data_IF_859439644116
#
_entry.id   IF_859439644116
#
_cell.length_a   1.000
_cell.length_b   1.000
_cell.length_c   1.000
_cell.angle_alpha   90.00
_cell.angle_beta   90.00
_cell.angle_gamma   90.00
#
_symmetry.space_group_name_H-M   'P 1'
#
loop_
_entity.id
_entity.type
_entity.pdbx_description
1 polymer ?
#
# COMPACT_ATOMS: atom_id res chain seq x y z
N UNK A 1 24.42 3.13 25.11
CA UNK A 1 23.80 3.55 26.84
C UNK A 1 23.78 5.11 26.53
N UNK A 2 24.95 5.81 26.48
CA UNK A 2 24.62 7.22 26.60
C UNK A 2 24.45 7.99 25.28
N UNK A 3 24.48 7.41 24.10
CA UNK A 3 23.57 8.06 22.72
C UNK A 3 22.05 8.40 22.64
N UNK A 4 21.65 7.22 23.64
CA UNK A 4 20.01 6.85 23.91
C UNK A 4 19.27 7.72 24.86
N UNK A 5 19.76 7.88 25.94
CA UNK A 5 19.74 8.79 26.97
C UNK A 5 19.47 10.62 26.25
N UNK A 6 20.54 11.10 25.45
CA UNK A 6 20.92 12.05 24.70
C UNK A 6 19.36 12.45 23.79
N UNK A 7 19.16 11.03 22.78
CA UNK A 7 18.39 11.27 21.98
C UNK A 7 17.02 11.89 22.92
N UNK A 8 16.59 10.87 23.96
CA UNK A 8 15.52 10.91 24.59
C UNK A 8 15.26 12.16 25.47
N UNK A 9 15.97 12.80 26.17
CA UNK A 9 16.30 14.19 26.71
C UNK A 9 16.09 15.14 25.72
N UNK A 10 16.43 15.03 24.25
CA UNK A 10 16.39 16.07 23.80
C UNK A 10 15.06 15.69 22.87
N UNK A 11 14.36 14.74 22.50
CA UNK A 11 12.52 14.76 22.50
C UNK A 11 11.96 15.26 23.32
N UNK A 12 11.97 14.65 24.67
CA UNK A 12 11.85 15.28 25.67
C UNK A 12 11.57 16.85 25.75
N UNK A 13 12.58 17.50 25.24
CA UNK A 13 12.32 19.09 25.18
C UNK A 13 11.88 19.41 24.24
N UNK A 14 12.07 18.76 22.70
CA UNK A 14 10.90 19.01 22.05
C UNK A 14 9.33 19.31 22.19
N UNK A 15 8.94 17.86 22.81
CA UNK A 15 7.73 17.59 23.14
C UNK A 15 7.36 18.84 24.17
N UNK A 16 8.18 19.29 25.16
CA UNK A 16 7.29 20.25 25.92
C UNK A 16 7.26 21.63 25.57
N UNK A 17 8.26 21.78 24.50
CA UNK A 17 8.36 23.02 23.56
C UNK A 17 6.66 23.23 22.69
N UNK A 18 7.00 22.10 22.26
CA UNK A 18 5.29 21.74 21.46
C UNK A 18 4.02 21.66 21.91
N UNK A 19 4.03 21.19 23.73
CA UNK A 19 3.29 21.37 24.75
C UNK A 19 2.82 23.05 24.52
N UNK A 20 3.30 23.42 25.49
CA UNK A 20 3.61 25.27 25.50
C UNK A 20 3.09 25.55 24.30
N UNK A 21 3.49 25.65 23.51
CA UNK A 21 3.17 26.47 21.85
C UNK A 21 1.49 25.95 21.89
N UNK A 22 1.24 24.79 22.18
CA UNK A 22 -0.21 24.21 21.51
C UNK A 22 -1.09 24.97 23.13
N UNK A 23 -0.47 25.02 24.15
CA UNK A 23 -1.57 25.46 25.18
C UNK A 23 -1.78 27.32 24.97
N UNK A 24 -0.38 27.71 24.62
CA UNK A 24 -0.75 29.04 24.16
C UNK A 24 -1.88 29.04 23.06
N UNK A 25 -1.56 28.75 22.02
CA UNK A 25 -2.84 28.97 21.13
C UNK A 25 -4.04 28.36 21.95
N UNK A 26 -4.03 27.25 21.84
CA UNK A 26 -5.68 27.10 22.54
C UNK A 26 -6.29 28.25 23.40
N UNK A 27 -5.78 28.44 23.97
CA UNK A 27 -6.12 29.93 25.17
C UNK A 27 -6.13 31.16 24.32
N UNK A 28 -5.63 31.23 23.59
CA UNK A 28 -5.96 32.13 22.00
C UNK A 28 -7.11 32.04 21.47
N UNK A 29 -7.46 30.86 21.03
CA UNK A 29 -8.23 30.61 20.63
C UNK A 29 -10.16 30.65 21.11
N UNK A 30 -9.84 29.71 22.67
CA UNK A 30 -11.28 30.37 23.16
C UNK A 30 -11.46 32.05 23.72
N UNK A 31 -10.64 32.79 23.08
CA UNK A 31 -11.40 34.21 23.54
C UNK A 31 -12.04 34.17 21.69
N UNK A 32 -11.81 34.06 20.22
CA UNK A 32 -12.17 34.39 19.81
C UNK A 32 -12.89 33.31 18.38
N UNK A 33 -14.05 32.88 19.38
CA UNK A 33 -14.93 31.53 19.09
C UNK A 33 -15.75 31.89 17.45
N UNK A 34 -15.58 32.74 16.81
CA UNK A 34 -16.41 32.99 15.50
C UNK A 34 -15.36 32.60 14.43
N UNK A 35 -14.37 32.61 14.45
CA UNK A 35 -13.07 32.60 13.07
C UNK A 35 -12.61 30.87 13.17
N UNK A 36 -12.94 30.78 11.68
CA UNK A 36 -12.72 29.47 11.13
C UNK A 36 -11.45 29.14 11.15
N UNK A 37 -11.34 28.49 12.59
CA UNK A 37 -9.79 27.62 13.35
C UNK A 37 -8.65 27.61 13.91
N UNK A 38 -8.31 27.12 14.37
CA UNK A 38 -7.19 27.33 15.17
C UNK A 38 -5.97 27.67 14.19
N UNK A 39 -5.98 27.57 13.63
CA UNK A 39 -4.43 27.11 12.99
C UNK A 39 -4.84 28.25 11.51
N UNK A 40 -3.27 29.04 11.03
CA UNK A 40 -3.22 30.11 10.03
C UNK A 40 -3.19 29.40 8.63
N UNK A 41 -3.69 29.88 7.68
CA UNK A 41 -4.11 29.21 6.89
C UNK A 41 -2.36 28.66 6.10
N UNK A 42 -1.27 29.16 5.97
CA UNK A 42 -0.07 28.69 5.54
C UNK A 42 0.00 27.66 6.41
N UNK A 43 0.40 27.32 7.53
CA UNK A 43 0.05 26.27 8.08
C UNK A 43 -0.89 25.26 7.94
N UNK A 44 -1.55 25.37 7.94
CA UNK A 44 -2.84 24.11 7.63
C UNK A 44 -2.64 23.98 5.79
N UNK A 45 -1.91 24.43 5.11
CA UNK A 45 -0.96 24.56 3.76
C UNK A 45 -0.06 23.42 4.00
N UNK A 46 0.86 23.78 4.31
CA UNK A 46 2.18 23.24 5.06
C UNK A 46 1.68 21.71 5.93
N UNK A 47 1.04 21.81 6.69
CA UNK A 47 0.36 20.51 7.19
C UNK A 47 -0.44 19.72 6.43
N UNK A 48 -1.20 19.86 5.34
CA UNK A 48 -1.53 19.18 4.39
C UNK A 48 -0.55 18.06 3.40
N UNK A 49 0.30 19.20 3.20
CA UNK A 49 1.48 18.59 2.47
C UNK A 49 2.00 17.80 2.98
N UNK A 50 2.50 18.00 4.50
CA UNK A 50 3.22 16.82 4.95
C UNK A 50 2.22 15.17 5.08
N UNK A 51 1.39 15.68 5.37
CA UNK A 51 -0.19 14.22 5.52
C UNK A 51 -0.22 13.74 4.22
N UNK A 52 0.16 14.61 3.15
CA UNK A 52 -0.08 13.33 1.51
C UNK A 52 1.43 12.93 1.39
N UNK A 53 2.36 13.49 1.56
CA UNK A 53 3.64 12.87 1.53
C UNK A 53 4.11 11.82 2.92
N UNK A 54 3.75 11.61 3.73
CA UNK A 54 3.23 10.67 4.27
C UNK A 54 2.64 9.56 4.04
N UNK A 55 1.28 9.95 3.63
CA UNK A 55 0.21 8.97 2.78
C UNK A 55 1.48 8.38 1.49
N UNK A 56 1.79 9.40 0.93
CA UNK A 56 2.16 8.54 0.01
C UNK A 56 3.36 7.87 -0.41
N UNK A 57 4.53 8.00 0.87
CA UNK A 57 5.53 7.06 1.58
C UNK A 57 4.84 5.89 2.17
N UNK A 58 3.61 5.87 2.57
CA UNK A 58 3.36 4.30 3.38
C UNK A 58 3.07 3.73 2.40
N UNK A 59 1.82 4.52 0.90
CA UNK A 59 1.65 3.79 0.20
C UNK A 59 2.60 3.07 -0.70
N UNK A 60 4.18 3.62 -1.11
CA UNK A 60 5.04 2.98 -1.34
C UNK A 60 5.83 1.75 -0.81
N UNK A 61 5.70 1.98 0.30
CA UNK A 61 6.23 1.18 0.97
C UNK A 61 5.36 -0.65 1.59
N UNK A 62 3.94 -0.23 1.48
CA UNK A 62 2.71 -0.91 1.30
C UNK A 62 3.16 -2.09 0.07
N UNK A 63 3.24 -1.17 -1.27
CA UNK A 63 3.72 -1.50 -2.62
C UNK A 63 4.88 -2.43 -2.45
N UNK A 64 5.66 -2.09 -2.22
CA UNK A 64 7.16 -2.90 -2.05
C UNK A 64 7.18 -3.97 -1.18
N UNK A 65 6.15 -3.57 -0.09
CA UNK A 65 6.00 -5.24 1.16
C UNK A 65 5.34 -6.54 0.28
N UNK A 66 4.13 -5.64 -0.55
CA UNK A 66 3.21 -6.48 -1.41
C UNK A 66 3.83 -6.94 -2.35
N UNK A 67 4.85 -6.54 -3.20
CA UNK A 67 5.64 -6.91 -4.35
C UNK A 67 6.48 -8.05 -3.80
N UNK A 68 7.49 -7.83 -2.37
CA UNK A 68 8.00 -8.61 -1.70
C UNK A 68 7.28 -10.09 -1.30
N UNK A 69 6.16 -10.08 -1.15
CA UNK A 69 5.07 -10.95 -0.47
C UNK A 69 4.79 -12.10 -2.06
N UNK A 70 4.68 -11.18 -3.19
CA UNK A 70 4.48 -12.00 -4.37
C UNK A 70 5.77 -12.57 -4.85
N UNK A 71 6.57 -12.18 -4.56
CA UNK A 71 7.89 -12.64 -5.30
C UNK A 71 8.32 -14.01 -4.47
N UNK A 72 7.81 -13.58 -3.21
CA UNK A 72 8.02 -15.10 -2.27
C UNK A 72 6.83 -16.26 -2.35
N UNK A 73 5.70 -15.94 -2.55
CA UNK A 73 4.83 -16.59 -2.79
C UNK A 73 4.88 -17.12 -4.83
N UNK A 74 5.55 -16.66 -5.50
CA UNK A 74 6.20 -17.14 -6.42
C UNK A 74 7.15 -18.06 -6.77
N UNK A 75 8.04 -17.90 -6.14
CA UNK A 75 9.01 -18.64 -6.15
C UNK A 75 8.71 -20.17 -4.67
N UNK A 76 7.68 -19.77 -3.90
CA UNK A 76 7.16 -21.11 -3.33
C UNK A 76 6.36 -21.90 -3.75
N UNK A 77 5.53 -21.42 -4.69
CA UNK A 77 4.53 -22.19 -5.98
C UNK A 77 5.46 -22.60 -6.95
N UNK A 78 6.14 -22.04 -7.84
CA UNK A 78 7.17 -22.55 -8.72
C UNK A 78 8.29 -23.33 -8.34
N UNK A 79 8.80 -23.35 -7.54
CA UNK A 79 9.63 -24.34 -6.54
C UNK A 79 11.03 -24.22 -7.55
N UNK A 80 11.97 -25.47 -7.57
CA UNK A 80 13.17 -25.16 -8.21
C UNK A 80 12.86 -26.17 -9.77
N UNK A 81 13.48 -25.86 -10.86
CA UNK A 81 13.61 -26.54 -11.80
C UNK A 81 13.40 -28.57 -11.95
N UNK A 82 13.04 -28.95 -12.22
CA UNK A 82 13.25 -30.40 -12.35
C UNK A 82 14.41 -30.71 -13.11
N UNK A 83 15.30 -31.99 -12.71
CA UNK A 83 16.78 -32.38 -12.95
C UNK A 83 16.91 -32.73 -14.34
N UNK A 84 17.04 -32.35 -15.38
CA UNK A 84 17.35 -32.66 -16.52
C UNK A 84 18.96 -33.84 -17.21
N UNK A 85 19.63 -33.54 -16.17
CA UNK A 85 21.12 -34.08 -16.14
C UNK A 85 21.11 -35.59 -16.15
N UNK A 86 20.21 -36.15 -15.20
CA UNK A 86 20.24 -37.50 -14.94
C UNK A 86 18.95 -38.48 -15.31
N UNK A 87 18.80 -37.97 -16.32
CA UNK A 87 16.88 -37.62 -16.58
C UNK A 87 17.18 -39.21 -18.05
N UNK A 88 16.62 -40.16 -17.35
CA UNK A 88 16.07 -41.44 -18.90
C UNK A 88 15.17 -40.59 -19.58
N UNK A 89 14.98 -41.45 -20.92
CA UNK A 89 14.24 -40.67 -21.88
C UNK A 89 12.65 -40.90 -21.28
N UNK A 90 12.36 -41.74 -20.44
CA UNK A 90 11.01 -41.91 -20.14
C UNK A 90 10.66 -41.05 -19.07
N UNK A 91 11.97 -40.53 -18.25
CA UNK A 91 11.57 -39.63 -17.05
C UNK A 91 11.55 -38.40 -18.16
N UNK A 92 12.12 -37.84 -19.08
CA UNK A 92 11.99 -37.07 -19.60
C UNK A 92 10.52 -36.55 -20.28
N UNK A 93 10.42 -37.76 -20.89
CA UNK A 93 8.78 -37.48 -21.81
C UNK A 93 7.13 -37.40 -20.29
N UNK A 94 7.86 -37.93 -19.91
CA UNK A 94 7.02 -38.10 -18.11
C UNK A 94 6.84 -36.69 -17.69
N UNK A 95 8.18 -36.16 -17.11
CA UNK A 95 8.51 -34.37 -17.21
C UNK A 95 7.29 -33.96 -18.22
N UNK A 96 8.00 -33.42 -19.48
CA UNK A 96 7.07 -33.23 -20.29
C UNK A 96 5.20 -33.04 -19.75
N UNK A 97 4.88 -33.65 -19.99
CA UNK A 97 3.62 -34.32 -19.40
C UNK A 97 3.03 -33.72 -18.58
N UNK A 98 4.02 -33.66 -17.10
CA UNK A 98 3.25 -33.05 -15.95
C UNK A 98 3.72 -31.64 -16.64
N UNK A 99 4.30 -31.27 -16.73
CA UNK A 99 4.75 -29.58 -17.33
C UNK A 99 3.35 -29.14 -17.80
N UNK A 100 2.96 -30.05 -19.02
CA UNK A 100 1.55 -29.67 -19.75
C UNK A 100 0.62 -29.80 -18.72
N UNK A 101 0.64 -30.58 -18.32
CA UNK A 101 -0.97 -30.85 -17.24
C UNK A 101 -1.04 -29.81 -16.74
N UNK A 102 0.09 -28.95 -15.75
CA UNK A 102 0.35 -27.64 -14.64
C UNK A 102 -0.07 -27.07 -15.22
N UNK A 103 0.72 -26.57 -17.19
CA UNK A 103 -0.09 -25.54 -17.69
C UNK A 103 -1.30 -25.42 -17.77
N UNK A 104 -1.98 -26.21 -18.48
CA UNK A 104 -3.72 -26.61 -18.53
C UNK A 104 -4.51 -25.85 -17.41
N UNK A 105 -4.08 -26.36 -16.33
CA UNK A 105 -4.29 -25.88 -14.61
C UNK A 105 -4.13 -24.76 -14.40
N UNK A 106 -3.15 -24.14 -14.37
CA UNK A 106 -2.54 -22.79 -13.82
C UNK A 106 -3.37 -22.10 -15.28
N UNK A 107 -3.44 -22.50 -16.42
CA UNK A 107 -4.32 -21.30 -17.27
C UNK A 107 -6.13 -21.57 -17.32
N UNK A 108 -6.82 -22.11 -16.65
CA UNK A 108 -8.09 -22.75 -16.46
C UNK A 108 -7.94 -21.49 -15.05
N UNK A 109 -7.05 -21.75 -14.06
CA UNK A 109 -7.29 -20.77 -13.18
C UNK A 109 -6.72 -19.42 -13.59
N UNK A 110 -6.41 -19.31 -13.96
CA UNK A 110 -6.38 -17.91 -14.38
C UNK A 110 -7.03 -16.65 -15.07
N UNK A 111 -7.83 -17.90 -16.32
CA UNK A 111 -8.86 -17.49 -17.04
C UNK A 111 -10.80 -17.38 -15.93
N UNK A 112 -10.68 -17.88 -14.96
CA UNK A 112 -11.96 -17.81 -13.81
C UNK A 112 -11.22 -16.35 -13.03
N UNK A 113 -9.61 -16.47 -12.72
CA UNK A 113 -9.33 -15.03 -11.80
C UNK A 113 -9.53 -13.85 -12.99
N UNK A 114 -9.33 -14.02 -13.88
CA UNK A 114 -9.64 -12.89 -15.18
C UNK A 114 -11.22 -12.70 -15.31
N UNK A 115 -11.86 -13.48 -15.05
CA UNK A 115 -13.22 -13.10 -15.33
C UNK A 115 -13.73 -12.51 -13.95
N UNK A 116 -13.54 -13.22 -12.85
CA UNK A 116 -14.00 -12.31 -11.89
C UNK A 116 -13.39 -11.01 -11.43
N UNK A 117 -12.27 -10.72 -12.15
CA UNK A 117 -12.06 -9.46 -11.93
C UNK A 117 -12.63 -8.29 -13.11
N UNK A 118 -13.01 -8.71 -13.76
CA UNK A 118 -13.56 -8.17 -14.89
C UNK A 118 -15.00 -7.96 -14.57
N UNK A 119 -15.27 -8.89 -14.06
CA UNK A 119 -16.92 -8.39 -13.62
C UNK A 119 -16.99 -7.69 -12.09
N UNK A 120 -16.29 -7.94 -10.99
CA UNK A 120 -15.64 -6.55 -9.93
C UNK A 120 -15.60 -5.23 -10.94
N UNK A 121 -14.68 -4.97 -11.74
CA UNK A 121 -14.67 -3.77 -12.18
C UNK A 121 -15.78 -3.14 -12.87
N UNK A 122 -16.58 -4.56 -13.33
CA UNK A 122 -17.88 -3.65 -14.34
C UNK A 122 -18.73 -3.32 -13.35
N UNK A 123 -18.91 -4.14 -11.90
CA UNK A 123 -19.72 -3.56 -11.08
C UNK A 123 -19.53 -2.78 -9.90
N UNK A 124 -18.33 -2.53 -9.60
CA UNK A 124 -17.42 -1.13 -8.97
C UNK A 124 -17.54 0.45 -10.03
N UNK A 125 -17.41 -0.01 -11.47
CA UNK A 125 -17.93 0.78 -12.56
C UNK A 125 -19.22 1.81 -12.53
N UNK A 126 -20.37 0.86 -12.34
CA UNK A 126 -21.54 0.97 -12.54
C UNK A 126 -22.31 1.56 -11.15
N UNK A 127 -21.51 1.00 -9.76
CA UNK A 127 -21.68 1.65 -9.01
C UNK A 127 -21.15 3.10 -8.48
N UNK A 128 -19.87 3.64 -9.71
CA UNK A 128 -19.44 4.63 -9.18
C UNK A 128 -20.53 5.70 -10.32
N UNK A 129 -20.68 4.91 -11.73
CA UNK A 129 -21.81 5.76 -12.30
C UNK A 129 -23.14 6.65 -11.28
N UNK A 130 -23.58 5.03 -11.13
CA UNK A 130 -25.08 5.44 -10.27
C UNK A 130 -24.85 6.83 -9.15
N UNK A 131 -23.55 6.45 -8.42
CA UNK A 131 -23.53 7.56 -7.12
C UNK A 131 -23.00 8.84 -7.67
N UNK A 132 -22.47 8.96 -9.33
CA UNK A 132 -21.33 10.20 -8.97
C UNK A 132 -22.28 10.92 -10.33
N UNK A 133 -23.23 10.33 -11.15
CA UNK A 133 -23.70 10.69 -12.16
C UNK A 133 -22.85 10.53 -13.55
N UNK A 134 -23.06 10.68 -14.55
CA UNK A 134 -21.90 10.79 -16.19
C UNK A 134 -21.06 11.44 -15.56
N UNK A 135 -19.73 11.16 -16.23
CA UNK A 135 -18.55 12.00 -16.30
C UNK A 135 -18.95 13.24 -16.86
N UNK A 136 -18.41 14.49 -16.47
CA UNK A 136 -18.86 15.93 -16.72
C UNK A 136 -17.75 15.72 -18.03
N UNK A 137 -18.09 15.35 -19.25
CA UNK A 137 -17.41 15.75 -20.37
C UNK A 137 -16.79 17.53 -20.24
N UNK A 138 -15.50 17.46 -20.31
CA UNK A 138 -14.86 18.95 -20.11
C UNK A 138 -14.91 19.28 -21.35
#
# INVERSE_FOLDING_TARGET
MADDEAKKAKQAEIERKRAEVRKRMEEASKAKKAKKGFMTPERKKKLRLLLRKKAAEELKKEQERKAAERRRIIEERCGKAKNLEDANEASLKHICKEYHKRICTLEGEKIDYEYEVARKDLEASKHLYIKRGPPRIC
#
